data_IF_577482459797
#
_entry.id   IF_577482459797
#
_cell.length_a   1.000
_cell.length_b   1.000
_cell.length_c   1.000
_cell.angle_alpha   90.00
_cell.angle_beta   90.00
_cell.angle_gamma   90.00
#
_symmetry.space_group_name_H-M   'P 1'
#
loop_
_entity.id
_entity.type
_entity.pdbx_description
1 polymer ?
#
# COMPACT_ATOMS: atom_id res chain seq x y z
N UNK A 1 1.02 -12.41 62.97
CA UNK A 1 -0.18 -11.63 61.70
C UNK A 1 0.54 -11.27 61.06
N UNK A 2 0.11 -12.42 60.01
CA UNK A 2 1.27 -12.16 58.49
C UNK A 2 0.89 -10.92 57.75
N UNK A 3 1.75 -9.70 57.70
CA UNK A 3 1.30 -9.25 56.23
C UNK A 3 1.63 -9.73 55.52
N UNK A 4 1.02 -10.22 54.56
CA UNK A 4 1.16 -11.48 53.48
C UNK A 4 1.17 -10.42 52.06
N UNK A 5 1.98 -10.19 51.61
CA UNK A 5 2.94 -9.62 50.39
C UNK A 5 1.63 -10.51 49.15
N UNK A 6 0.73 -9.86 49.32
CA UNK A 6 -0.36 -8.84 47.92
C UNK A 6 0.19 -8.29 47.15
N UNK A 7 1.26 -8.79 46.82
CA UNK A 7 2.29 -8.33 45.49
C UNK A 7 2.42 -8.58 44.04
N UNK A 8 2.10 -10.19 43.82
CA UNK A 8 2.12 -11.27 43.04
C UNK A 8 1.10 -11.42 42.24
N UNK A 9 0.29 -10.38 42.16
CA UNK A 9 -0.60 -10.93 40.74
C UNK A 9 -1.16 -9.81 40.12
N UNK A 10 -0.24 -8.86 39.80
CA UNK A 10 -0.28 -8.00 38.75
C UNK A 10 0.22 -8.49 37.30
N UNK A 11 -0.88 -9.67 37.05
CA UNK A 11 -0.60 -10.45 35.59
C UNK A 11 0.37 -9.07 34.79
N UNK A 12 1.53 -9.85 34.47
CA UNK A 12 2.03 -9.77 32.89
C UNK A 12 1.13 -9.69 31.92
N UNK A 13 0.51 -8.86 31.69
CA UNK A 13 -0.35 -8.48 30.80
C UNK A 13 0.78 -8.33 29.62
N UNK A 14 1.33 -8.31 28.63
CA UNK A 14 2.60 -7.94 28.02
C UNK A 14 2.09 -6.55 27.54
N UNK A 15 2.59 -5.40 28.17
CA UNK A 15 1.77 -4.27 27.24
C UNK A 15 2.28 -4.14 26.07
N UNK A 16 1.49 -3.71 25.03
CA UNK A 16 1.83 -3.80 23.56
C UNK A 16 3.26 -3.16 23.32
N UNK A 17 3.38 -3.66 22.95
CA UNK A 17 5.20 -3.34 22.38
C UNK A 17 4.91 -2.09 20.48
N UNK A 18 3.72 -2.29 20.64
CA UNK A 18 3.92 -1.14 19.10
C UNK A 18 3.28 0.15 19.30
N UNK A 19 4.14 1.09 18.14
CA UNK A 19 3.73 2.32 18.29
C UNK A 19 2.35 2.92 18.89
N UNK A 20 1.21 2.31 18.55
CA UNK A 20 -0.10 2.73 18.94
C UNK A 20 -0.78 2.89 20.58
N UNK A 21 0.66 1.99 21.40
CA UNK A 21 0.45 1.58 22.75
C UNK A 21 0.96 2.80 23.25
N UNK A 22 1.99 4.13 22.44
CA UNK A 22 2.53 4.88 22.88
C UNK A 22 1.73 6.54 23.54
N UNK A 23 2.20 7.08 24.07
CA UNK A 23 1.18 8.11 24.86
C UNK A 23 1.32 9.68 23.65
N UNK A 24 0.53 10.50 23.50
CA UNK A 24 0.31 11.47 22.68
C UNK A 24 1.96 12.05 22.83
N UNK A 25 2.28 12.27 24.06
CA UNK A 25 3.71 12.84 24.57
C UNK A 25 4.64 11.82 23.52
N UNK A 26 4.65 10.26 24.71
CA UNK A 26 5.66 9.75 23.78
C UNK A 26 6.29 9.52 22.31
N UNK A 27 5.11 9.60 21.15
CA UNK A 27 4.90 9.91 19.77
C UNK A 27 5.58 11.09 19.21
N UNK A 28 5.52 12.18 20.37
CA UNK A 28 6.16 13.63 19.85
C UNK A 28 7.47 13.95 20.17
N UNK A 29 7.89 13.14 21.04
CA UNK A 29 9.42 12.92 21.67
C UNK A 29 9.95 11.99 20.76
N UNK A 30 9.21 11.63 20.17
CA UNK A 30 9.67 10.06 18.95
C UNK A 30 10.54 10.34 17.97
N UNK A 31 9.26 11.46 17.32
CA UNK A 31 9.46 12.53 16.61
C UNK A 31 10.46 13.50 16.32
N UNK A 32 10.72 14.12 17.68
CA UNK A 32 11.92 14.84 17.54
C UNK A 32 13.11 14.53 17.29
N UNK A 33 13.34 13.16 17.91
CA UNK A 33 14.73 12.71 17.94
C UNK A 33 14.98 11.50 16.17
N UNK A 34 13.99 11.60 15.50
CA UNK A 34 13.58 11.15 14.38
C UNK A 34 14.24 12.66 13.27
N UNK A 35 13.85 13.37 13.77
CA UNK A 35 14.37 15.33 12.70
C UNK A 35 15.40 15.46 13.02
N UNK A 36 15.64 15.46 14.54
CA UNK A 36 16.94 15.27 14.59
C UNK A 36 17.82 13.57 15.93
N UNK A 37 18.41 13.12 14.67
CA UNK A 37 19.31 11.66 15.16
C UNK A 37 19.95 12.08 16.03
N UNK A 38 20.95 13.34 16.53
CA UNK A 38 21.71 13.25 17.49
C UNK A 38 20.57 13.68 18.77
N UNK A 39 19.68 13.98 18.92
CA UNK A 39 18.96 14.47 20.14
C UNK A 39 18.80 12.63 21.03
N UNK A 40 19.77 13.29 22.23
CA UNK A 40 19.40 11.11 22.95
C UNK A 40 18.26 11.76 24.36
N UNK A 41 17.51 11.30 24.28
CA UNK A 41 16.53 11.08 25.47
C UNK A 41 16.49 10.38 26.86
N UNK A 42 16.37 10.11 27.68
CA UNK A 42 16.05 9.51 28.51
C UNK A 42 14.43 9.28 29.26
N UNK A 43 14.37 7.50 29.10
CA UNK A 43 13.44 7.24 29.39
C UNK A 43 13.29 6.04 30.28
N UNK A 44 12.39 5.88 31.45
CA UNK A 44 12.07 5.10 32.81
C UNK A 44 12.07 3.90 31.52
N UNK A 45 13.04 2.74 32.24
CA UNK A 45 13.24 1.15 32.03
C UNK A 45 11.81 0.42 31.96
N UNK A 46 11.77 -0.17 30.76
CA UNK A 46 10.55 -1.48 30.86
C UNK A 46 9.44 -0.28 30.73
N UNK A 47 9.29 0.93 30.20
CA UNK A 47 8.00 1.59 30.09
C UNK A 47 7.60 0.91 28.85
N UNK A 48 6.58 1.19 27.83
CA UNK A 48 6.23 1.21 26.32
C UNK A 48 7.13 1.81 25.52
N UNK A 49 7.57 2.83 25.72
CA UNK A 49 8.63 3.11 24.87
C UNK A 49 10.08 2.89 25.04
N UNK A 50 10.38 2.52 25.97
CA UNK A 50 11.73 1.90 26.02
C UNK A 50 11.60 0.67 25.43
N UNK A 51 10.48 -0.43 25.25
CA UNK A 51 10.48 -1.05 24.92
C UNK A 51 10.40 -1.52 23.18
N UNK A 52 9.57 -0.26 23.10
CA UNK A 52 10.06 -0.47 21.65
C UNK A 52 10.89 0.12 21.23
N UNK A 53 11.70 1.38 21.68
CA UNK A 53 13.36 1.61 21.67
C UNK A 53 14.18 0.46 21.30
N UNK A 54 14.04 -0.59 22.39
CA UNK A 54 14.62 -1.61 22.59
C UNK A 54 14.79 -2.66 21.22
N UNK A 55 13.32 -3.17 20.43
CA UNK A 55 13.07 -3.66 19.29
C UNK A 55 13.70 -3.13 18.18
N UNK A 56 13.63 -1.95 18.16
CA UNK A 56 13.76 -1.10 17.25
C UNK A 56 15.74 -1.08 17.10
N UNK A 57 16.00 -1.02 18.23
CA UNK A 57 17.24 -0.84 18.25
C UNK A 57 17.98 -2.51 17.87
N UNK A 58 17.51 -3.71 17.54
CA UNK A 58 17.81 -4.78 17.25
C UNK A 58 17.66 -4.48 15.30
N UNK A 59 17.36 -3.76 14.89
CA UNK A 59 17.58 -3.30 13.45
C UNK A 59 18.85 -1.99 12.97
N UNK A 60 19.34 -2.10 14.40
CA UNK A 60 20.28 -0.69 14.47
C UNK A 60 19.43 0.46 14.21
N UNK A 61 18.24 0.93 14.27
CA UNK A 61 17.20 1.91 14.39
C UNK A 61 17.73 3.30 15.21
N UNK A 62 17.95 2.42 16.54
CA UNK A 62 18.02 2.86 17.68
C UNK A 62 18.99 2.91 18.78
N UNK A 63 20.10 3.38 19.98
CA UNK A 63 20.73 2.62 19.83
C UNK A 63 20.34 3.24 21.81
N UNK A 64 21.61 2.61 22.56
CA UNK A 64 21.67 3.55 23.82
C UNK A 64 22.87 4.10 24.16
N UNK A 65 22.68 5.32 24.87
CA UNK A 65 23.90 5.94 24.42
C UNK A 65 24.55 6.37 26.00
N UNK A 66 25.59 5.80 26.11
CA UNK A 66 26.43 6.08 27.71
C UNK A 66 26.07 7.40 28.15
N UNK A 67 25.52 7.08 29.15
CA UNK A 67 25.54 8.64 30.14
C UNK A 67 26.10 8.35 31.62
N UNK A 68 26.24 9.72 31.96
CA UNK A 68 26.86 9.35 33.82
C UNK A 68 25.50 8.61 34.48
N UNK A 69 25.92 7.60 35.61
CA UNK A 69 25.29 7.02 36.17
C UNK A 69 24.03 7.75 37.00
N UNK A 70 24.22 8.97 37.63
CA UNK A 70 23.51 9.86 38.22
C UNK A 70 22.17 10.12 37.13
N UNK A 71 22.76 10.64 36.48
CA UNK A 71 21.46 10.98 34.72
C UNK A 71 20.43 9.48 34.51
N UNK A 72 20.82 8.00 34.69
CA UNK A 72 20.05 7.55 34.58
C UNK A 72 19.42 6.79 35.76
N UNK A 73 19.54 7.58 36.77
CA UNK A 73 19.54 7.32 38.25
C UNK A 73 19.64 5.83 38.40
N UNK A 74 20.72 5.54 38.28
CA UNK A 74 21.79 4.18 38.48
C UNK A 74 20.79 2.91 37.47
N UNK A 75 20.36 2.89 36.79
CA UNK A 75 19.67 2.16 35.44
C UNK A 75 18.37 2.24 35.95
N UNK A 76 17.67 2.55 36.59
CA UNK A 76 16.58 3.39 36.57
C UNK A 76 15.80 3.40 35.17
N UNK A 77 16.80 4.36 34.48
CA UNK A 77 16.40 5.00 33.44
C UNK A 77 17.15 4.58 32.05
N UNK A 78 16.88 4.92 30.34
CA UNK A 78 18.06 4.31 29.67
C UNK A 78 17.94 5.46 28.65
N UNK A 79 19.27 6.02 28.41
CA UNK A 79 19.50 7.27 27.52
C UNK A 79 19.25 6.07 25.60
N UNK A 80 18.05 6.87 25.35
CA UNK A 80 18.50 6.70 24.03
C UNK A 80 18.82 7.70 22.84
N UNK A 81 18.88 7.20 21.51
CA UNK A 81 18.99 7.94 20.78
C UNK A 81 18.88 6.90 19.84
N UNK A 82 18.23 8.11 18.17
CA UNK A 82 18.12 7.53 17.08
C UNK A 82 19.13 7.74 16.18
N UNK A 83 19.48 6.55 15.33
CA UNK A 83 20.41 6.37 14.27
C UNK A 83 20.02 7.51 13.24
N UNK A 84 21.30 7.84 12.38
CA UNK A 84 20.85 8.06 10.82
C UNK A 84 19.84 7.16 10.10
N UNK A 85 20.70 5.90 10.32
CA UNK A 85 19.68 4.59 9.28
C UNK A 85 18.45 4.79 9.98
N UNK A 86 17.91 4.78 11.41
CA UNK A 86 16.51 4.92 11.88
C UNK A 86 15.89 6.04 11.36
N UNK A 87 16.38 7.11 11.59
CA UNK A 87 15.71 8.75 10.91
C UNK A 87 15.29 8.69 9.59
N UNK A 88 16.04 7.71 8.68
CA UNK A 88 15.82 7.21 7.19
C UNK A 88 14.40 6.25 7.13
N UNK A 89 14.28 5.23 8.15
CA UNK A 89 13.58 4.20 8.11
C UNK A 89 12.38 4.06 9.00
N UNK A 90 12.41 4.90 10.60
CA UNK A 90 11.26 5.05 10.93
C UNK A 90 9.68 5.97 10.35
N UNK A 91 9.86 7.07 10.60
CA UNK A 91 9.30 7.33 9.67
C UNK A 91 8.36 6.45 8.32
N UNK A 92 8.83 5.85 8.06
CA UNK A 92 7.72 5.11 7.08
C UNK A 92 7.26 3.49 7.73
N UNK A 93 7.96 3.12 8.71
CA UNK A 93 7.74 1.96 9.75
C UNK A 93 6.55 2.35 10.60
N UNK A 94 6.81 3.75 11.35
CA UNK A 94 5.42 4.52 12.37
C UNK A 94 4.38 4.32 11.51
N UNK A 95 4.44 4.98 9.87
CA UNK A 95 3.53 5.00 9.44
C UNK A 95 2.77 3.61 8.82
N UNK A 96 3.50 2.76 8.72
CA UNK A 96 2.71 1.17 8.62
C UNK A 96 2.33 0.60 9.84
N UNK A 97 2.92 0.77 10.72
CA UNK A 97 2.68 0.09 12.01
C UNK A 97 1.37 0.52 12.21
N UNK A 98 1.11 1.91 12.61
CA UNK A 98 -0.09 2.75 12.69
C UNK A 98 -1.47 2.61 11.88
N UNK A 99 -0.67 1.88 10.60
CA UNK A 99 -1.62 1.33 9.35
C UNK A 99 -2.18 -0.17 10.26
N UNK A 100 -1.18 -0.88 10.25
CA UNK A 100 -1.77 -2.13 11.16
C UNK A 100 -2.99 -2.12 11.37
N UNK A 101 -3.72 -1.72 12.18
CA UNK A 101 -4.87 -2.04 12.43
C UNK A 101 -5.94 -2.10 11.86
N UNK A 102 -5.87 -1.18 10.48
CA UNK A 102 -6.76 -1.04 9.35
C UNK A 102 -6.20 -2.23 8.35
N UNK A 103 -5.12 -2.51 8.37
CA UNK A 103 -4.42 -3.83 7.49
C UNK A 103 -5.45 -5.08 8.32
N UNK A 104 -5.61 -5.14 9.45
CA UNK A 104 -6.20 -6.33 9.89
C UNK A 104 -7.47 -6.43 9.35
N UNK A 105 -7.97 -5.27 9.65
CA UNK A 105 -9.31 -5.42 9.46
C UNK A 105 -9.96 -5.56 7.93
N UNK A 106 -8.76 -4.83 7.07
CA UNK A 106 -8.89 -5.40 5.31
C UNK A 106 -8.40 -6.60 5.40
N UNK A 107 -7.32 -7.39 5.65
CA UNK A 107 -7.24 -8.82 6.22
C UNK A 107 -8.39 -9.62 6.43
N UNK A 108 -9.40 -9.26 7.37
CA UNK A 108 -10.76 -9.86 8.01
C UNK A 108 -11.51 -10.15 6.84
N UNK A 109 -12.13 -8.76 6.37
CA UNK A 109 -12.70 -8.20 4.54
C UNK A 109 -11.88 -8.64 3.20
N UNK A 110 -10.65 -9.32 3.34
CA UNK A 110 -9.73 -9.30 1.86
C UNK A 110 -10.73 -9.53 0.92
N UNK A 111 -11.85 -10.22 0.80
CA UNK A 111 -12.62 -10.68 -0.25
C UNK A 111 -13.17 -9.48 -0.81
N UNK A 112 -13.87 -8.33 0.36
CA UNK A 112 -14.39 -7.45 -0.08
C UNK A 112 -13.30 -6.46 -0.96
N UNK A 113 -12.37 -5.99 -0.56
CA UNK A 113 -11.20 -5.57 -0.60
C UNK A 113 -10.69 -5.73 -2.22
N UNK A 114 -10.12 -6.88 -2.48
CA UNK A 114 -9.80 -7.62 -3.30
C UNK A 114 -10.97 -7.14 -4.67
N UNK A 115 -11.79 -7.82 -4.28
CA UNK A 115 -12.76 -7.78 -5.47
C UNK A 115 -13.28 -6.19 -5.51
N UNK A 116 -13.61 -5.41 -4.63
CA UNK A 116 -13.26 -3.86 -5.16
C UNK A 116 -12.31 -3.32 -6.21
N UNK A 117 -11.22 -3.93 -5.82
CA UNK A 117 -9.98 -3.69 -6.54
C UNK A 117 -10.00 -3.98 -8.01
N UNK A 118 -10.39 -5.02 -7.95
CA UNK A 118 -10.79 -5.85 -9.65
C UNK A 118 -11.55 -4.74 -10.83
N UNK A 119 -13.26 -4.80 -9.38
CA UNK A 119 -14.43 -3.57 -10.11
C UNK A 119 -13.95 -2.91 -10.64
N UNK A 120 -13.11 -1.59 -10.12
CA UNK A 120 -12.29 -0.41 -10.47
C UNK A 120 -11.29 -0.84 -11.71
N UNK A 121 -10.76 -1.64 -11.35
CA UNK A 121 -9.81 -2.19 -12.82
C UNK A 121 -10.88 -2.20 -13.75
N UNK A 122 -11.70 -3.32 -13.55
CA UNK A 122 -12.51 -3.68 -15.42
C UNK A 122 -13.54 -2.16 -15.39
N UNK A 123 -14.12 -1.83 -14.57
CA UNK A 123 -14.20 -0.25 -14.76
C UNK A 123 -13.77 0.79 -15.10
N UNK A 124 -12.35 0.97 -15.10
CA UNK A 124 -10.94 1.95 -15.64
C UNK A 124 -10.85 1.65 -16.92
N UNK A 125 -10.98 0.10 -17.28
CA UNK A 125 -10.56 -0.48 -18.43
C UNK A 125 -11.48 -0.30 -19.54
N UNK A 126 -12.76 -0.75 -18.94
CA UNK A 126 -14.22 -0.65 -19.92
C UNK A 126 -13.91 1.06 -20.13
N UNK A 127 -14.06 1.99 -19.79
CA UNK A 127 -14.40 3.23 -19.88
C UNK A 127 -13.01 3.85 -21.10
N UNK A 128 -11.27 3.34 -20.28
CA UNK A 128 -10.69 3.58 -21.71
C UNK A 128 -10.77 2.99 -22.87
N UNK A 129 -11.69 2.02 -22.98
CA UNK A 129 -11.38 1.07 -24.44
C UNK A 129 -12.60 2.24 -25.43
N UNK A 130 -13.88 2.42 -24.21
CA UNK A 130 -14.54 3.27 -24.91
C UNK A 130 -13.97 4.71 -25.30
N UNK A 131 -13.24 4.90 -24.33
CA UNK A 131 -12.73 6.53 -24.94
C UNK A 131 -11.93 6.19 -26.11
N UNK A 132 -11.06 5.08 -26.66
CA UNK A 132 -10.41 4.89 -27.70
C UNK A 132 -11.30 4.51 -28.96
N UNK A 133 -12.47 3.55 -28.67
CA UNK A 133 -13.29 3.48 -29.84
C UNK A 133 -13.95 4.65 -29.81
N UNK A 134 -14.62 5.87 -29.26
CA UNK A 134 -14.73 6.97 -30.04
C UNK A 134 -13.87 7.41 -30.41
N UNK A 135 -12.63 7.60 -30.08
CA UNK A 135 -11.02 8.67 -30.70
C UNK A 135 -11.45 8.02 -32.54
N UNK A 136 -11.40 6.55 -32.47
CA UNK A 136 -11.72 5.72 -33.54
C UNK A 136 -12.54 6.24 -34.67
N UNK A 137 -14.07 6.11 -34.05
CA UNK A 137 -14.72 6.98 -34.63
C UNK A 137 -14.77 8.10 -35.37
N UNK A 138 -14.14 9.04 -34.49
CA UNK A 138 -13.91 9.99 -34.42
C UNK A 138 -13.00 10.38 -35.80
N UNK A 139 -11.79 9.34 -36.04
CA UNK A 139 -10.84 9.46 -37.10
C UNK A 139 -11.03 9.44 -38.38
N UNK A 140 -12.20 7.94 -38.20
CA UNK A 140 -12.89 7.90 -39.67
C UNK A 140 -13.55 8.65 -39.78
N UNK A 141 -14.50 9.16 -38.96
CA UNK A 141 -15.25 10.52 -39.68
C UNK A 141 -14.02 11.54 -40.38
N UNK A 142 -13.20 11.67 -39.72
CA UNK A 142 -12.20 12.70 -40.93
C UNK A 142 -11.41 11.67 -41.97
N UNK A 143 -11.55 10.61 -42.58
CA UNK A 143 -11.33 10.10 -43.21
C UNK A 143 -9.81 9.53 -43.06
N UNK A 144 -9.25 9.75 -42.10
CA UNK A 144 -7.78 9.32 -41.41
C UNK A 144 -7.73 7.78 -41.79
N UNK A 145 -6.34 7.56 -42.76
CA UNK A 145 -6.54 6.11 -43.06
C UNK A 145 -5.80 6.04 -41.96
N UNK A 146 -6.07 4.16 -41.61
CA UNK A 146 -5.85 3.37 -40.38
C UNK A 146 -5.67 2.15 -40.70
N UNK A 147 -6.10 1.96 -42.17
CA UNK A 147 -5.95 0.37 -42.47
C UNK A 147 -5.15 -0.05 -42.42
N UNK A 148 -3.64 0.28 -42.92
CA UNK A 148 -2.44 -0.12 -42.72
C UNK A 148 -1.70 -0.79 -40.76
N UNK A 149 -1.97 -0.03 -40.39
CA UNK A 149 -1.49 0.46 -38.53
C UNK A 149 -2.95 -0.17 -37.62
N UNK A 150 -4.22 -0.83 -38.69
CA UNK A 150 -5.13 -1.10 -37.63
C UNK A 150 -4.65 -2.19 -36.60
N UNK A 151 -4.08 -3.41 -36.78
CA UNK A 151 -3.65 -4.54 -36.15
C UNK A 151 -3.00 -4.21 -34.90
N UNK A 152 -1.71 -2.79 -35.21
CA UNK A 152 -1.05 -2.49 -33.96
C UNK A 152 -1.47 -1.83 -33.22
N UNK A 153 -2.18 -0.96 -33.86
CA UNK A 153 -3.04 0.08 -33.01
C UNK A 153 -4.29 -0.47 -31.90
N UNK A 154 -4.76 -1.89 -32.25
CA UNK A 154 -5.46 -2.70 -31.93
C UNK A 154 -4.59 -3.31 -30.44
N UNK A 155 -3.43 -3.36 -30.63
CA UNK A 155 -2.63 -3.64 -29.43
C UNK A 155 -1.89 -2.80 -28.68
N UNK A 156 -2.02 -1.44 -29.19
CA UNK A 156 -1.05 -0.54 -28.72
C UNK A 156 -2.45 0.23 -27.69
N UNK A 157 -3.58 0.22 -27.72
CA UNK A 157 -5.02 0.61 -27.43
C UNK A 157 -5.17 -0.17 -26.32
N UNK A 158 -5.07 -1.72 -26.72
CA UNK A 158 -5.32 -2.86 -25.31
C UNK A 158 -4.32 -2.34 -24.24
N UNK A 159 -3.15 -2.03 -25.52
CA UNK A 159 -1.78 -2.00 -23.48
C UNK A 159 -2.00 -0.63 -22.85
N UNK A 160 -2.25 0.10 -23.77
CA UNK A 160 -2.44 1.63 -23.07
C UNK A 160 -3.57 1.98 -22.51
N UNK A 161 -4.46 1.15 -22.51
CA UNK A 161 -5.86 0.90 -21.69
C UNK A 161 -5.70 0.16 -20.14
N UNK A 162 -5.20 -1.11 -20.41
CA UNK A 162 -4.48 -1.89 -19.47
C UNK A 162 -3.21 -0.95 -18.66
N UNK A 163 -2.86 -0.36 -18.75
CA UNK A 163 -1.54 0.54 -17.95
C UNK A 163 -2.65 1.63 -17.30
N UNK A 164 -3.49 2.05 -18.17
CA UNK A 164 -4.43 3.06 -17.81
C UNK A 164 -5.17 2.70 -16.20
N UNK A 165 -5.90 1.44 -16.91
CA UNK A 165 -7.08 0.83 -15.86
C UNK A 165 -5.79 0.64 -14.53
N UNK A 166 -4.40 -0.08 -14.33
CA UNK A 166 -3.58 -0.34 -13.43
C UNK A 166 -3.67 0.94 -12.39
N UNK A 167 -2.87 1.85 -13.10
CA UNK A 167 -2.82 3.33 -12.71
C UNK A 167 -3.71 3.87 -12.00
N UNK A 168 -5.35 3.87 -12.96
CA UNK A 168 -6.20 4.54 -12.34
C UNK A 168 -7.01 3.97 -10.98
N UNK A 169 -6.97 2.44 -11.33
CA UNK A 169 -7.45 1.54 -9.96
C UNK A 169 -6.51 1.56 -8.92
N UNK A 170 -5.74 1.65 -8.96
CA UNK A 170 -4.31 2.37 -7.83
C UNK A 170 -4.57 3.80 -6.95
N UNK A 171 -5.49 4.60 -7.54
CA UNK A 171 -5.14 6.02 -7.07
C UNK A 171 -6.89 6.08 -6.39
N UNK A 172 -7.48 5.59 -7.24
CA UNK A 172 -9.50 5.91 -6.50
C UNK A 172 -9.92 5.09 -5.47
N UNK A 173 -9.59 5.60 -4.07
CA UNK A 173 -9.88 4.85 -2.88
C UNK A 173 -10.65 6.33 -1.98
N UNK A 174 -11.61 6.46 -1.98
CA UNK A 174 -12.79 7.17 -0.81
C UNK A 174 -13.13 5.87 0.13
N UNK A 175 -12.35 6.00 1.22
CA UNK A 175 -12.93 5.36 2.27
C UNK A 175 -13.55 6.54 3.43
N UNK A 176 -14.72 5.58 3.47
CA UNK A 176 -16.15 6.18 4.13
C UNK A 176 -16.10 6.58 5.57
N UNK A 177 -14.81 5.94 5.72
CA UNK A 177 -14.67 6.20 7.38
C UNK A 177 -14.05 7.47 7.82
N UNK A 178 -14.04 7.80 9.47
CA UNK A 178 -13.45 9.17 9.77
C UNK A 178 -12.27 8.96 9.90
N UNK A 179 -11.53 7.56 10.24
CA UNK A 179 -9.86 7.44 10.41
C UNK A 179 -9.41 8.22 8.86
N UNK A 180 -8.44 8.72 10.03
CA UNK A 180 -7.22 9.15 9.15
C UNK A 180 -7.69 8.68 7.78
N UNK A 181 -8.02 9.55 6.28
CA UNK A 181 -7.99 8.70 5.39
C UNK A 181 -6.82 8.26 4.96
N UNK A 182 -5.66 8.83 5.21
CA UNK A 182 -4.03 8.80 4.54
C UNK A 182 -3.44 7.72 5.31
N UNK A 183 -4.11 6.87 7.16
CA UNK A 183 -3.66 5.70 6.84
C UNK A 183 -4.47 4.76 6.27
N UNK A 184 -5.61 4.59 6.21
CA UNK A 184 -6.39 3.64 5.40
C UNK A 184 -6.05 3.47 3.74
N UNK A 185 -5.56 4.93 2.99
CA UNK A 185 -4.58 4.95 2.10
C UNK A 185 -3.20 4.35 2.17
N UNK A 186 -2.41 4.14 3.09
CA UNK A 186 -1.45 3.48 3.40
C UNK A 186 -1.43 1.91 3.65
N UNK A 187 -2.60 1.76 4.83
CA UNK A 187 -2.58 0.08 4.79
C UNK A 187 -3.51 -0.32 3.46
N UNK A 188 -4.05 0.55 2.78
CA UNK A 188 -4.61 -0.31 1.64
C UNK A 188 -3.19 -0.65 0.53
N UNK A 189 -2.50 0.13 0.00
CA UNK A 189 -1.18 0.33 -0.17
C UNK A 189 -0.71 -1.29 -0.15
N UNK A 190 -0.31 -1.22 1.48
CA UNK A 190 0.50 -2.21 1.43
C UNK A 190 -0.16 -3.74 1.59
N UNK A 191 -1.34 -3.62 1.46
CA UNK A 191 -2.65 -4.88 1.58
C UNK A 191 -2.12 -5.27 -0.20
N UNK A 192 -2.65 -4.35 -1.09
CA UNK A 192 -2.48 -4.88 -2.73
C UNK A 192 -1.07 -5.36 -2.68
N UNK A 193 -0.02 -4.65 -2.06
CA UNK A 193 1.18 -4.72 -2.40
C UNK A 193 1.78 -6.29 -1.48
N UNK A 194 1.04 -6.81 -0.58
CA UNK A 194 1.28 -8.09 -0.11
C UNK A 194 0.58 -9.16 -0.61
N UNK A 195 -0.74 -8.76 -1.39
CA UNK A 195 -1.63 -10.04 -2.25
C UNK A 195 -1.47 -9.54 -3.91
N UNK A 196 -0.33 -8.80 -4.04
CA UNK A 196 -0.26 -9.04 -5.60
C UNK A 196 -0.37 -10.03 -6.59
N UNK A 197 0.37 -11.26 -6.00
CA UNK A 197 -0.04 -12.54 -6.95
C UNK A 197 -1.29 -13.37 -6.93
N UNK A 198 -2.29 -12.87 -5.80
CA UNK A 198 -3.51 -13.33 -5.72
C UNK A 198 -4.26 -12.02 -6.95
N UNK A 199 -3.43 -10.86 -6.69
CA UNK A 199 -4.23 -9.32 -7.62
C UNK A 199 -4.29 -9.87 -8.93
N UNK A 200 -3.04 -10.37 -9.44
CA UNK A 200 -2.58 -10.59 -10.70
C UNK A 200 -3.37 -11.55 -11.22
N UNK A 201 -3.33 -12.71 -10.79
CA UNK A 201 -4.70 -14.14 -11.14
C UNK A 201 -6.11 -13.16 -11.30
N UNK A 202 -6.73 -12.36 -10.38
CA UNK A 202 -7.57 -11.69 -10.24
C UNK A 202 -8.02 -11.08 -12.26
N UNK A 203 -6.64 -10.43 -11.93
CA UNK A 203 -6.63 -9.29 -13.01
C UNK A 203 -6.63 -10.05 -14.39
N UNK A 204 -6.32 -10.91 -14.49
CA UNK A 204 -6.07 -11.63 -15.60
C UNK A 204 -7.10 -12.37 -16.07
N UNK A 205 -7.83 -12.58 -14.66
CA UNK A 205 -9.16 -13.61 -15.35
C UNK A 205 -10.09 -12.11 -15.37
N UNK A 206 -10.30 -11.17 -14.70
CA UNK A 206 -11.05 -10.40 -15.33
C UNK A 206 -10.91 -9.72 -16.31
N UNK A 207 -9.94 -9.38 -16.99
CA UNK A 207 -9.58 -9.02 -18.28
C UNK A 207 -9.85 -9.98 -19.48
N UNK A 208 -9.71 -11.25 -19.07
CA UNK A 208 -10.23 -12.07 -20.12
C UNK A 208 -11.88 -12.29 -20.14
N UNK A 209 -12.84 -12.08 -19.01
CA UNK A 209 -13.65 -12.02 -19.02
C UNK A 209 -14.12 -10.68 -19.96
N UNK A 210 -13.97 -9.78 -19.46
CA UNK A 210 -14.30 -8.89 -19.81
C UNK A 210 -13.90 -8.18 -21.39
N UNK A 211 -12.80 -8.25 -22.06
CA UNK A 211 -12.30 -8.37 -23.13
C UNK A 211 -12.82 -9.18 -24.35
N UNK A 212 -13.55 -10.29 -23.67
CA UNK A 212 -14.06 -11.52 -23.92
C UNK A 212 -15.00 -11.14 -24.54
N UNK A 213 -16.05 -10.67 -23.46
CA UNK A 213 -17.59 -10.05 -23.49
C UNK A 213 -17.21 -8.91 -24.41
N UNK A 214 -16.69 -7.95 -24.49
CA UNK A 214 -16.32 -7.14 -25.67
C UNK A 214 -16.18 -7.46 -26.91
N UNK A 215 -15.12 -8.40 -27.12
CA UNK A 215 -15.14 -8.92 -28.27
C UNK A 215 -16.18 -10.09 -29.13
N UNK A 216 -17.11 -10.58 -28.12
CA UNK A 216 -18.39 -11.30 -28.69
C UNK A 216 -19.66 -10.29 -28.61
N UNK A 217 -19.35 -9.11 -28.14
CA UNK A 217 -20.51 -8.17 -28.25
C UNK A 217 -20.17 -7.68 -29.66
N UNK A 218 -19.35 -6.98 -29.97
CA UNK A 218 -18.92 -6.85 -31.39
C UNK A 218 -19.31 -7.90 -32.42
N UNK A 219 -18.64 -8.73 -32.31
CA UNK A 219 -19.42 -10.16 -33.33
C UNK A 219 -20.96 -10.26 -33.44
N UNK A 220 -21.89 -10.20 -32.00
CA UNK A 220 -23.15 -10.45 -32.08
C UNK A 220 -23.66 -9.53 -32.43
N UNK A 221 -22.97 -7.85 -33.12
CA UNK A 221 -24.09 -6.43 -33.10
C UNK A 221 -23.26 -6.23 -34.56
N UNK A 222 -22.38 -7.06 -35.28
CA UNK A 222 -22.25 -7.15 -36.70
C UNK A 222 -21.15 -6.01 -36.73
N UNK A 223 -20.38 -5.34 -36.07
CA UNK A 223 -19.47 -4.65 -35.74
C UNK A 223 -18.04 -4.78 -35.84
N UNK A 224 -17.73 -6.26 -35.61
CA UNK A 224 -16.68 -7.22 -36.09
C UNK A 224 -16.98 -8.51 -36.83
N UNK A 225 -16.58 -8.68 -38.07
CA UNK A 225 -17.02 -10.49 -38.93
C UNK A 225 -16.65 -11.21 -37.94
N UNK A 226 -15.36 -11.56 -37.32
CA UNK A 226 -15.22 -12.74 -36.40
C UNK A 226 -14.65 -12.55 -34.84
N UNK A 227 -14.68 -13.47 -34.55
CA UNK A 227 -14.06 -13.28 -33.25
C UNK A 227 -12.69 -13.82 -33.15
N UNK A 228 -11.64 -12.84 -32.38
CA UNK A 228 -10.46 -12.88 -32.87
C UNK A 228 -10.65 -14.26 -32.12
N UNK A 229 -8.50 -14.76 -32.49
CA UNK A 229 -8.40 -16.09 -32.39
C UNK A 229 -8.08 -16.31 -30.40
N UNK A 230 -8.41 -17.05 -30.15
CA UNK A 230 -8.81 -17.43 -28.06
C UNK A 230 -7.06 -17.28 -27.78
N UNK A 231 -6.21 -17.92 -28.99
CA UNK A 231 -5.00 -17.93 -28.25
C UNK A 231 -4.28 -16.67 -27.99
N UNK A 232 -4.66 -15.74 -29.39
CA UNK A 232 -4.45 -13.60 -29.31
C UNK A 232 -5.31 -12.92 -27.69
N UNK A 233 -6.43 -13.88 -27.61
CA UNK A 233 -6.72 -13.43 -26.22
C UNK A 233 -5.53 -13.45 -24.78
N UNK A 234 -5.19 -14.82 -24.92
CA UNK A 234 -4.15 -15.55 -24.30
C UNK A 234 -3.16 -14.99 -23.80
N UNK A 235 -2.03 -14.39 -24.84
CA UNK A 235 -1.00 -13.89 -25.58
C UNK A 235 -1.14 -12.38 -24.38
N UNK A 236 -2.38 -11.64 -25.10
CA UNK A 236 -2.92 -10.72 -24.32
C UNK A 236 -2.89 -10.67 -23.06
N UNK A 237 -3.65 -11.76 -22.30
CA UNK A 237 -3.80 -11.85 -21.00
C UNK A 237 -2.07 -12.32 -19.80
N UNK A 238 -1.64 -13.15 -20.78
CA UNK A 238 -0.06 -13.34 -20.13
C UNK A 238 0.69 -12.00 -20.34
N UNK A 239 0.52 -10.98 -21.50
CA UNK A 239 1.17 -10.00 -21.54
C UNK A 239 0.77 -8.85 -20.23
N UNK A 240 -0.45 -8.68 -20.48
CA UNK A 240 -0.69 -8.31 -18.84
C UNK A 240 -0.07 -8.75 -17.39
N UNK A 241 -0.55 -9.65 -17.23
CA UNK A 241 0.10 -10.65 -15.96
C UNK A 241 1.59 -9.88 -16.06
N UNK A 242 2.45 -9.77 -16.92
CA UNK A 242 3.88 -10.35 -16.56
C UNK A 242 4.02 -8.45 -16.46
N UNK A 243 3.13 -7.70 -17.11
CA UNK A 243 3.30 -6.50 -17.02
C UNK A 243 2.86 -5.60 -15.91
N UNK A 244 1.96 -6.48 -14.87
CA UNK A 244 1.57 -5.98 -14.10
C UNK A 244 2.32 -6.66 -12.49
N UNK A 245 3.03 -7.54 -13.09
CA UNK A 245 4.10 -7.93 -12.33
C UNK A 245 5.13 -6.85 -12.18
N UNK A 246 6.01 -6.39 -13.17
CA UNK A 246 7.13 -5.38 -13.28
C UNK A 246 6.24 -4.20 -12.55
N UNK A 247 5.33 -3.39 -13.30
CA UNK A 247 5.00 -2.28 -13.30
C UNK A 247 3.98 -2.03 -11.58
N UNK A 248 3.02 -2.84 -11.44
CA UNK A 248 1.99 -2.23 -10.05
C UNK A 248 3.35 -2.45 -9.01
N UNK A 249 3.78 -3.32 -8.54
CA UNK A 249 4.94 -2.97 -7.47
C UNK A 249 5.32 -1.57 -7.07
N UNK A 250 6.03 -0.92 -8.34
CA UNK A 250 6.52 0.09 -8.66
C UNK A 250 5.59 1.13 -8.92
N UNK A 251 4.59 1.34 -9.41
CA UNK A 251 3.52 2.07 -9.34
C UNK A 251 3.26 2.38 -7.38
N UNK A 252 2.83 1.28 -6.69
CA UNK A 252 2.46 1.15 -5.27
C UNK A 252 3.31 1.66 -4.58
N UNK A 253 4.92 1.28 -4.71
CA UNK A 253 5.92 1.81 -3.81
C UNK A 253 6.09 3.81 -4.26
N UNK A 254 5.73 4.15 -5.34
CA UNK A 254 5.48 5.48 -5.31
C UNK A 254 4.76 5.90 -4.83
N UNK A 255 3.38 5.60 -4.81
CA UNK A 255 2.14 6.20 -4.25
C UNK A 255 2.51 6.05 -2.44
N UNK A 256 2.94 4.66 -2.19
CA UNK A 256 3.01 4.46 -0.61
C UNK A 256 3.83 5.88 -0.49
N UNK A 257 5.45 5.87 -0.71
CA UNK A 257 6.08 6.62 -0.17
C UNK A 257 5.27 8.27 -0.32
N UNK A 258 4.59 8.51 -1.49
CA UNK A 258 3.87 9.71 -1.53
C UNK A 258 2.86 9.93 -0.29
N UNK A 259 2.47 9.23 -0.18
CA UNK A 259 1.25 9.01 1.15
C UNK A 259 1.78 8.86 2.72
N UNK A 260 2.48 8.63 2.95
CA UNK A 260 3.87 8.75 3.76
C UNK A 260 4.71 10.16 4.22
N UNK A 261 5.39 10.51 3.01
CA UNK A 261 5.33 11.91 2.87
C UNK A 261 4.56 13.03 3.54
N UNK A 262 3.26 12.86 3.16
CA UNK A 262 2.20 13.59 3.52
C UNK A 262 1.63 13.46 4.50
N UNK A 263 2.06 12.42 5.60
CA UNK A 263 1.55 12.65 6.72
C UNK A 263 2.37 13.09 7.40
N UNK A 264 3.93 12.71 7.05
CA UNK A 264 4.80 12.76 7.76
C UNK A 264 5.01 14.31 8.35
N UNK A 265 5.00 15.16 6.81
CA UNK A 265 4.44 16.36 7.10
C UNK A 265 3.24 17.37 7.89
N UNK A 266 2.38 16.29 8.33
CA UNK A 266 0.88 17.11 8.80
C UNK A 266 0.32 16.41 10.46
N UNK A 267 1.58 15.47 10.14
CA UNK A 267 1.53 15.20 12.07
C UNK A 267 2.31 16.58 12.61
#
# INVERSE_FOLDING_TARGET
MEIELNRSEQKHQAAPTSYEALSGHDKATLRAMIEDPAASQIIPKGFPKDRFLSEISLRGWAKVVDVEPELTANGAFRCWQITEKGAKRLPNYLVAISAARVNCRMLENSTIFLAGFVAKFSLCYITLQALFAVLGFVAGKLQIDLTGPAEYLSIAVTTVSLFGALYFSSRLWMFSEPEDTRLQNIAYIQFIKDKTKIILILLAGSFLAVHGSVELFAVVTGLKAEFGSPYRLLIQSALLCVLAMIFLPGILDKHLRYQAKKRAAAL
#
